data_IF_292401316803
#
_entry.id   IF_292401316803
#
_cell.length_a   1.000
_cell.length_b   1.000
_cell.length_c   1.000
_cell.angle_alpha   90.00
_cell.angle_beta   90.00
_cell.angle_gamma   90.00
#
_symmetry.space_group_name_H-M   'P 1'
#
loop_
_entity.id
_entity.type
_entity.pdbx_description
1 polymer ?
#
# COMPACT_ATOMS: atom_id res chain seq x y z
N UNK A 1 19.53 27.71 11.28
CA UNK A 1 18.41 26.66 11.47
C UNK A 1 17.17 27.39 11.19
N UNK A 2 16.47 26.52 10.30
CA UNK A 2 15.47 26.94 9.32
C UNK A 2 14.15 26.34 10.15
N UNK A 3 13.22 27.25 10.70
CA UNK A 3 12.12 27.34 11.63
C UNK A 3 11.35 26.65 10.40
N UNK A 4 10.81 25.60 10.50
CA UNK A 4 9.48 24.66 9.82
C UNK A 4 8.66 24.96 10.46
N UNK A 5 7.27 25.30 9.72
CA UNK A 5 6.00 25.87 9.67
C UNK A 5 5.13 24.89 10.57
N UNK A 6 4.15 24.95 11.36
CA UNK A 6 3.45 23.76 11.76
C UNK A 6 2.89 22.62 10.73
N UNK A 7 2.25 23.79 9.73
CA UNK A 7 2.47 22.72 8.87
C UNK A 7 3.04 21.55 8.08
N UNK A 8 4.65 21.85 7.66
CA UNK A 8 5.54 21.56 7.68
C UNK A 8 5.54 19.86 8.38
N UNK A 9 5.27 20.02 9.91
CA UNK A 9 5.59 19.40 10.82
C UNK A 9 4.55 18.12 11.00
N UNK A 10 3.32 18.39 10.57
CA UNK A 10 2.18 17.46 10.16
C UNK A 10 2.68 16.35 8.83
N UNK A 11 3.24 17.13 7.81
CA UNK A 11 3.72 16.13 6.28
C UNK A 11 4.92 15.17 7.20
N UNK A 12 5.38 16.08 7.40
CA UNK A 12 7.10 15.12 7.99
C UNK A 12 6.28 13.76 9.18
N UNK A 13 5.18 14.00 9.94
CA UNK A 13 5.33 12.79 10.74
C UNK A 13 3.78 11.95 10.02
N UNK A 14 3.25 12.32 8.98
CA UNK A 14 2.45 11.50 8.28
C UNK A 14 3.79 10.26 7.72
N UNK A 15 4.50 11.40 6.80
CA UNK A 15 5.57 10.39 6.01
C UNK A 15 6.38 9.54 7.33
N UNK A 16 6.91 10.15 8.48
CA UNK A 16 7.40 8.80 8.83
C UNK A 16 6.64 7.68 9.58
N UNK A 17 4.98 8.38 10.06
CA UNK A 17 4.20 7.16 10.22
C UNK A 17 4.02 5.96 9.28
N UNK A 18 4.64 6.75 7.56
CA UNK A 18 4.17 5.17 6.81
C UNK A 18 5.16 4.41 6.33
N UNK A 19 6.35 4.43 7.45
CA UNK A 19 7.52 2.93 7.05
C UNK A 19 8.84 4.07 5.72
N UNK A 20 8.15 5.22 5.04
CA UNK A 20 8.93 5.91 4.09
C UNK A 20 10.43 6.64 4.56
N UNK A 21 10.96 6.49 5.99
CA UNK A 21 12.18 7.19 6.57
C UNK A 21 13.18 7.16 5.89
N UNK A 22 13.26 5.15 5.62
CA UNK A 22 15.09 4.59 5.81
C UNK A 22 15.50 5.17 4.38
N UNK A 23 14.77 4.78 2.84
CA UNK A 23 15.34 4.96 1.83
C UNK A 23 14.99 5.87 0.64
N UNK A 24 14.22 7.07 1.31
CA UNK A 24 13.85 8.50 0.96
C UNK A 24 14.73 9.23 0.71
N UNK A 25 16.05 9.34 1.62
CA UNK A 25 16.99 10.39 1.83
C UNK A 25 18.01 9.55 1.26
N UNK A 26 18.60 8.87 0.22
CA UNK A 26 19.65 8.16 0.04
C UNK A 26 19.30 8.18 -1.86
N UNK A 27 18.83 9.00 -2.49
CA UNK A 27 18.13 9.20 -3.72
C UNK A 27 18.21 10.57 -4.11
N UNK A 28 19.00 11.03 -4.51
CA UNK A 28 19.61 12.49 -4.54
C UNK A 28 19.27 12.68 -6.18
N UNK A 29 18.48 12.39 -7.00
CA UNK A 29 18.59 12.31 -8.81
C UNK A 29 16.82 13.14 -8.34
N UNK A 30 16.98 14.83 -9.22
CA UNK A 30 15.78 15.51 -9.53
C UNK A 30 14.34 14.62 -9.78
N UNK A 31 14.79 13.86 -11.34
CA UNK A 31 13.76 13.25 -11.83
C UNK A 31 12.95 12.00 -10.92
N UNK A 32 13.81 11.47 -9.94
CA UNK A 32 13.32 10.56 -9.28
C UNK A 32 12.42 10.80 -7.70
N UNK A 33 12.86 12.11 -7.37
CA UNK A 33 11.83 13.02 -6.37
C UNK A 33 10.68 13.16 -6.66
N UNK A 34 10.88 14.14 -7.76
CA UNK A 34 9.34 14.00 -8.73
C UNK A 34 8.55 13.09 -8.63
N UNK A 35 9.13 11.79 -9.36
CA UNK A 35 8.17 11.06 -9.50
C UNK A 35 7.32 10.37 -7.97
N UNK A 36 8.23 10.78 -7.21
CA UNK A 36 8.00 9.91 -6.29
C UNK A 36 6.81 10.87 -5.03
N UNK A 37 6.95 12.14 -5.26
CA UNK A 37 6.21 13.21 -4.97
C UNK A 37 4.82 13.32 -5.53
N UNK A 38 5.03 12.88 -6.93
CA UNK A 38 3.70 12.89 -7.55
C UNK A 38 2.86 11.56 -7.62
N UNK A 39 3.60 10.21 -7.56
CA UNK A 39 2.94 9.49 -6.89
C UNK A 39 2.10 9.49 -5.37
N UNK A 40 2.84 9.82 -4.30
CA UNK A 40 2.35 10.62 -3.23
C UNK A 40 1.50 11.46 -2.81
N UNK A 41 1.51 12.67 -3.67
CA UNK A 41 0.39 13.26 -3.97
C UNK A 41 -1.26 12.78 -4.51
N UNK A 42 -0.88 11.68 -5.86
CA UNK A 42 -2.11 11.29 -6.18
C UNK A 42 -2.64 10.39 -5.05
N UNK A 43 -1.81 9.38 -4.00
CA UNK A 43 -2.03 8.43 -3.15
C UNK A 43 -2.77 9.24 -2.23
N UNK A 44 -2.48 10.28 -1.55
CA UNK A 44 -3.09 11.75 -0.86
C UNK A 44 -4.33 11.88 -1.25
N UNK A 45 -4.67 12.58 -2.79
CA UNK A 45 -5.79 13.20 -3.16
C UNK A 45 -6.52 11.69 -3.30
N UNK A 46 -6.41 10.24 -3.42
CA UNK A 46 -7.26 8.96 -3.81
C UNK A 46 -7.73 8.79 -1.78
N UNK A 47 -7.27 8.74 -1.49
CA UNK A 47 -7.52 8.92 -0.20
C UNK A 47 -8.37 9.50 0.49
N UNK A 48 -8.74 10.83 -0.30
CA UNK A 48 -9.68 11.65 0.46
C UNK A 48 -11.12 11.10 0.38
N UNK A 49 -11.73 10.67 -0.65
CA UNK A 49 -12.67 10.12 -1.16
C UNK A 49 -13.46 8.60 -0.15
N UNK A 50 -12.56 7.77 -0.05
CA UNK A 50 -12.83 6.98 0.68
C UNK A 50 -13.08 7.12 2.32
N UNK A 51 -12.16 8.42 2.83
CA UNK A 51 -11.91 8.49 3.76
C UNK A 51 -13.45 9.30 4.00
N UNK A 52 -13.91 10.10 3.55
CA UNK A 52 -15.50 11.16 3.33
C UNK A 52 -16.38 10.40 3.27
N UNK A 53 -16.22 9.59 2.06
CA UNK A 53 -18.02 9.07 1.74
C UNK A 53 -18.33 7.61 2.95
N UNK A 54 -19.61 7.27 3.24
CA UNK A 54 -19.90 6.61 3.78
C UNK A 54 -20.97 5.38 2.85
N UNK A 55 -21.16 4.84 1.85
CA UNK A 55 -21.21 4.12 1.06
C UNK A 55 -20.73 2.69 1.18
N UNK A 56 -21.64 1.92 1.74
CA UNK A 56 -21.13 0.37 1.42
C UNK A 56 -19.96 0.02 0.60
N UNK A 57 -19.52 0.72 -0.95
CA UNK A 57 -18.05 0.37 -1.52
C UNK A 57 -17.24 1.15 -0.73
N UNK A 58 -17.45 2.04 -0.15
CA UNK A 58 -16.54 2.62 0.96
C UNK A 58 -15.76 2.38 1.60
N UNK A 59 -16.93 1.56 2.23
CA UNK A 59 -16.64 0.44 3.49
C UNK A 59 -15.36 -0.54 3.31
N UNK A 60 -16.13 -1.02 2.23
CA UNK A 60 -15.42 -2.29 1.40
C UNK A 60 -13.75 -1.76 1.14
N UNK A 61 -13.98 -0.61 -0.05
CA UNK A 61 -12.57 -0.02 -0.35
C UNK A 61 -11.32 0.35 0.72
N UNK A 62 -11.88 0.56 2.14
CA UNK A 62 -11.30 0.99 3.44
C UNK A 62 -10.18 -0.42 3.91
N UNK A 63 -11.81 -1.62 4.20
CA UNK A 63 -11.28 -2.38 4.72
C UNK A 63 -9.76 -3.50 3.23
N UNK A 64 -10.23 -3.94 2.27
CA UNK A 64 -9.05 -3.57 1.31
C UNK A 64 -8.02 -3.29 1.46
N UNK A 65 -7.62 -1.79 1.82
CA UNK A 65 -6.53 -0.69 1.62
C UNK A 65 -5.94 -1.16 2.50
N UNK A 66 -6.68 -1.16 4.41
CA UNK A 66 -6.06 -1.40 5.65
C UNK A 66 -5.25 -2.73 5.47
N UNK A 67 -6.45 -4.10 5.27
CA UNK A 67 -5.52 -5.41 4.67
C UNK A 67 -4.47 -5.13 3.96
N UNK A 68 -4.54 -4.55 2.65
CA UNK A 68 -3.63 -4.47 1.78
C UNK A 68 -2.16 -3.92 2.09
N UNK A 69 -2.31 -3.29 3.62
CA UNK A 69 -1.51 -2.44 4.19
C UNK A 69 -0.61 -3.38 5.30
N UNK A 70 -1.30 -4.45 5.03
CA UNK A 70 -0.35 -5.37 6.64
C UNK A 70 -0.19 -4.20 7.88
N UNK A 71 -0.91 -3.49 7.91
CA UNK A 71 -0.65 -2.94 9.11
C UNK A 71 -1.31 -3.37 10.58
N UNK A 72 -0.89 -3.69 11.53
CA UNK A 72 -2.08 -4.11 12.83
C UNK A 72 -2.60 -3.04 13.68
N UNK A 73 -4.09 -2.98 12.78
CA UNK A 73 -4.52 -1.38 13.48
C UNK A 73 -5.22 -2.14 15.29
N UNK A 74 -5.61 -1.15 15.97
CA UNK A 74 -6.21 -1.28 16.97
C UNK A 74 -7.43 -1.67 16.59
N UNK A 75 -8.49 -2.41 17.59
CA UNK A 75 -10.00 -2.78 17.14
C UNK A 75 -10.95 -1.63 17.39
N UNK A 76 -10.22 -0.48 18.36
CA UNK A 76 -11.19 0.37 18.58
C UNK A 76 -11.05 1.32 17.50
N UNK A 77 -9.73 1.26 16.45
CA UNK A 77 -9.41 1.99 15.65
C UNK A 77 -9.26 1.64 13.74
N UNK A 78 -10.09 0.62 13.26
CA UNK A 78 -9.45 -0.35 12.42
C UNK A 78 -9.71 0.34 11.11
N UNK A 79 -9.74 1.38 10.57
CA UNK A 79 -10.22 2.48 9.54
C UNK A 79 -8.47 3.86 10.11
N UNK A 80 -7.36 3.50 9.89
CA UNK A 80 -6.46 5.09 10.20
C UNK A 80 -6.40 5.52 8.57
N UNK A 81 -6.00 6.89 8.61
CA UNK A 81 -5.28 7.84 7.08
C UNK A 81 -3.96 6.73 7.11
N UNK A 82 -2.89 6.59 7.86
CA UNK A 82 -1.49 6.28 7.68
C UNK A 82 -2.08 4.61 6.94
N UNK A 83 -2.84 3.69 7.43
CA UNK A 83 -3.30 2.81 6.87
C UNK A 83 -3.55 2.80 5.39
N UNK A 84 -4.79 3.72 5.21
CA UNK A 84 -5.24 3.62 4.00
C UNK A 84 -4.41 4.26 2.85
N UNK A 85 -3.63 5.03 3.43
CA UNK A 85 -2.56 5.69 2.94
C UNK A 85 -1.03 4.42 1.93
N UNK A 86 -0.89 3.70 2.71
CA UNK A 86 -0.07 2.65 2.70
C UNK A 86 -0.54 1.64 2.03
N UNK A 87 -1.72 1.21 2.26
CA UNK A 87 -2.57 0.26 1.33
C UNK A 87 -2.88 1.08 0.07
N UNK A 88 -2.83 2.34 -0.08
CA UNK A 88 -2.60 3.17 -1.91
C UNK A 88 -1.57 3.01 -1.96
N UNK A 89 -0.78 2.64 -1.87
CA UNK A 89 1.25 2.48 -2.26
C UNK A 89 1.24 1.25 -2.45
N UNK A 90 0.94 0.70 -1.98
CA UNK A 90 1.13 -1.00 -2.36
C UNK A 90 -0.12 -1.36 -3.41
N UNK A 91 -1.40 -0.78 -3.22
CA UNK A 91 -2.05 -1.05 -4.49
C UNK A 91 -1.55 -0.24 -6.08
N UNK A 92 -0.67 0.42 -5.97
CA UNK A 92 -0.04 1.34 -7.11
C UNK A 92 1.13 0.25 -7.17
N UNK A 93 1.75 -0.41 -6.55
CA UNK A 93 3.30 -1.42 -6.96
C UNK A 93 2.02 -2.81 -7.24
N UNK A 94 0.73 -2.84 -6.56
CA UNK A 94 0.67 -4.49 -7.14
C UNK A 94 -0.07 -4.12 -8.59
N UNK A 95 -1.12 -2.76 -8.72
CA UNK A 95 -1.48 -2.94 -10.21
C UNK A 95 -0.01 -3.55 -11.52
N UNK A 96 1.29 -2.87 -11.18
CA UNK A 96 2.08 -2.76 -12.09
C UNK A 96 2.79 -4.63 -12.13
N UNK A 97 2.31 -4.77 -11.04
CA UNK A 97 2.98 -6.36 -11.15
C UNK A 97 1.78 -7.30 -12.52
N UNK A 98 0.17 -6.99 -11.60
CA UNK A 98 -0.55 -7.66 -12.55
C UNK A 98 -0.56 -6.87 -13.99
N UNK A 99 0.06 -6.52 -13.98
CA UNK A 99 -0.13 -5.86 -15.53
C UNK A 99 1.10 -6.44 -16.81
N UNK A 100 1.90 -6.82 -15.76
CA UNK A 100 3.38 -7.43 -15.86
C UNK A 100 3.41 -8.93 -15.94
N UNK A 101 2.70 -9.30 -15.35
CA UNK A 101 2.92 -10.88 -14.94
C UNK A 101 1.40 -11.68 -14.68
N UNK A 102 1.27 -12.66 -15.62
CA UNK A 102 -0.26 -13.31 -15.65
C UNK A 102 0.08 -14.42 -14.02
N UNK A 103 -1.10 -14.41 -14.14
CA UNK A 103 -1.56 -15.61 -12.15
C UNK A 103 -0.17 -16.77 -12.30
N UNK A 104 -0.19 -17.49 -13.69
CA UNK A 104 0.44 -18.24 -13.85
C UNK A 104 2.26 -18.02 -13.15
N UNK A 105 2.42 -16.91 -13.38
CA UNK A 105 4.13 -16.52 -13.82
C UNK A 105 4.00 -16.20 -11.87
N UNK A 106 3.09 -15.94 -11.65
CA UNK A 106 3.01 -15.31 -10.22
C UNK A 106 2.89 -16.71 -8.79
N UNK A 107 2.09 -17.20 -9.40
CA UNK A 107 2.13 -18.43 -8.69
C UNK A 107 3.13 -19.38 -8.51
N UNK A 108 4.06 -19.24 -9.77
CA UNK A 108 5.53 -20.23 -9.94
C UNK A 108 6.45 -19.46 -9.07
N UNK A 109 5.98 -18.18 -9.29
CA UNK A 109 7.36 -17.22 -8.28
C UNK A 109 7.00 -17.58 -6.65
N UNK A 110 5.69 -18.06 -6.23
CA UNK A 110 4.87 -18.34 -4.99
C UNK A 110 5.71 -19.59 -4.56
N UNK A 111 5.66 -20.80 -5.62
CA UNK A 111 5.92 -21.97 -5.13
C UNK A 111 7.21 -22.19 -4.87
N UNK A 112 7.75 -21.34 -6.31
CA UNK A 112 9.61 -21.11 -5.59
C UNK A 112 10.21 -20.43 -4.18
N UNK A 113 9.57 -19.69 -3.93
CA UNK A 113 9.98 -18.82 -2.74
C UNK A 113 9.49 -19.52 -1.60
N UNK A 114 8.19 -19.94 -1.65
CA UNK A 114 7.67 -20.80 -0.12
C UNK A 114 6.55 -22.17 -0.83
N UNK A 115 7.79 -23.08 -0.84
CA UNK A 115 7.21 -24.46 -1.84
C UNK A 115 5.78 -25.13 -0.92
N UNK A 116 5.61 -24.98 0.60
CA UNK A 116 4.86 -25.49 0.83
C UNK A 116 3.69 -24.90 1.90
N UNK A 117 3.21 -23.24 1.42
CA UNK A 117 1.95 -23.07 1.64
C UNK A 117 1.10 -22.15 0.97
N UNK A 118 1.03 -22.40 -0.71
CA UNK A 118 0.56 -22.28 -0.96
C UNK A 118 -0.70 -23.14 -1.63
N UNK A 119 -1.03 -24.45 -1.05
CA UNK A 119 -2.10 -25.30 -2.17
C UNK A 119 -2.81 -24.77 -1.95
N UNK A 120 -3.91 -23.93 -3.28
CA UNK A 120 -4.65 -23.59 -3.80
C UNK A 120 -6.26 -23.91 -3.40
N UNK A 121 -6.78 -23.80 -2.55
CA UNK A 121 -8.07 -24.28 -2.23
C UNK A 121 -8.87 -24.55 -3.17
N UNK A 122 -8.13 -25.86 -4.21
CA UNK A 122 -8.73 -25.84 -5.31
C UNK A 122 -8.46 -27.23 -6.33
N UNK A 123 -7.43 -27.33 -6.03
CA UNK A 123 -6.82 -29.01 -6.39
C UNK A 123 -6.94 -29.75 -5.68
N UNK A 124 -8.44 -30.12 -4.89
CA UNK A 124 -8.82 -31.57 -4.49
C UNK A 124 -7.98 -32.29 -5.10
N UNK A 125 -7.36 -33.43 -4.69
CA UNK A 125 -7.08 -34.52 -5.36
C UNK A 125 -7.75 -35.45 -5.56
N UNK A 126 -7.91 -36.17 -7.31
CA UNK A 126 -8.92 -36.70 -7.32
C UNK A 126 -8.38 -37.10 -8.68
N UNK A 127 -8.14 -38.62 -8.49
CA UNK A 127 -8.19 -39.37 -9.97
C UNK A 127 -7.01 -39.54 -10.94
N UNK A 128 -6.10 -40.33 -11.04
CA UNK A 128 -5.89 -41.39 -10.78
C UNK A 128 -4.54 -42.04 -10.43
#
# INVERSE_FOLDING_TARGET
MVQLSPADRIVLQTAQGSGASVGMLEQETGPALFKRVLIATQACVLAWRPMRETGEQTVRTREFLVRLSGRQTKRTRPVTAPALLDGLFKRFSLWGVLNEYSIEELQAFADFAFPRRFETPGKAKGDV
#
